data_IF_495952555113
#
_entry.id   IF_495952555113
#
_cell.length_a   1.000
_cell.length_b   1.000
_cell.length_c   1.000
_cell.angle_alpha   90.00
_cell.angle_beta   90.00
_cell.angle_gamma   90.00
#
_symmetry.space_group_name_H-M   'P 1'
#
loop_
_entity.id
_entity.type
_entity.pdbx_description
1 polymer ?
#
# COMPACT_ATOMS: atom_id res chain seq x y z
N UNK A 1 8.12 0.62 -12.00
CA UNK A 1 6.70 1.53 -11.82
C UNK A 1 7.02 2.24 -10.31
N UNK A 2 6.73 3.91 -10.48
CA UNK A 2 6.40 4.74 -9.21
C UNK A 2 5.40 5.72 -9.22
N UNK A 3 5.00 6.62 -8.27
CA UNK A 3 4.42 7.57 -8.77
C UNK A 3 4.56 8.08 -7.43
N UNK A 4 3.99 9.81 -8.16
CA UNK A 4 3.59 10.99 -7.20
C UNK A 4 2.33 11.62 -7.55
N UNK A 5 2.01 12.27 -6.59
CA UNK A 5 0.39 13.65 -6.69
C UNK A 5 1.16 14.66 -7.09
N UNK A 6 0.79 14.91 -8.45
CA UNK A 6 0.97 16.46 -9.35
C UNK A 6 2.46 16.67 -9.45
N UNK A 7 2.90 17.85 -9.18
CA UNK A 7 3.85 18.16 -9.16
C UNK A 7 4.68 18.37 -7.94
N UNK A 8 4.46 17.14 -6.83
CA UNK A 8 4.71 17.18 -5.36
C UNK A 8 5.57 15.72 -5.33
N UNK A 9 6.85 15.57 -6.28
CA UNK A 9 7.06 14.09 -5.57
C UNK A 9 7.74 13.38 -4.23
N UNK A 10 7.12 12.61 -3.89
CA UNK A 10 6.97 12.05 -2.72
C UNK A 10 8.21 11.61 -2.03
N UNK A 11 8.98 11.33 -0.87
CA UNK A 11 10.31 10.52 -0.50
C UNK A 11 10.52 9.30 -1.03
N UNK A 12 9.46 8.38 -1.16
CA UNK A 12 9.32 6.86 -1.97
C UNK A 12 9.74 6.90 -3.36
N UNK A 13 8.99 8.29 -4.05
CA UNK A 13 9.07 8.09 -5.25
C UNK A 13 10.23 8.72 -5.56
N UNK A 14 11.16 9.47 -4.84
CA UNK A 14 12.37 10.12 -5.16
C UNK A 14 13.47 9.20 -4.79
N UNK A 15 13.36 7.89 -3.95
CA UNK A 15 14.01 6.81 -3.52
C UNK A 15 13.67 5.82 -4.37
N UNK A 16 12.47 5.36 -4.98
CA UNK A 16 12.46 4.15 -6.19
C UNK A 16 13.37 4.60 -7.44
N UNK A 17 13.25 6.12 -7.69
CA UNK A 17 14.40 6.67 -8.59
C UNK A 17 15.33 6.40 -8.70
N UNK A 18 15.87 6.70 -7.18
CA UNK A 18 17.42 6.62 -6.70
C UNK A 18 17.81 4.94 -7.14
N UNK A 19 17.17 4.20 -6.32
CA UNK A 19 17.61 2.68 -6.77
C UNK A 19 17.71 2.20 -7.57
N UNK A 20 16.32 2.69 -8.93
CA UNK A 20 16.41 2.26 -9.97
C UNK A 20 17.44 2.86 -11.23
N UNK A 21 18.18 4.04 -10.84
CA UNK A 21 19.19 4.49 -11.29
C UNK A 21 20.83 3.43 -10.84
N UNK A 22 20.59 3.05 -9.29
CA UNK A 22 22.13 2.48 -8.74
C UNK A 22 21.74 1.19 -9.43
N UNK A 23 20.29 0.41 -9.98
CA UNK A 23 20.53 -0.78 -9.83
C UNK A 23 20.83 -0.81 -11.86
N UNK A 24 20.53 0.13 -12.38
CA UNK A 24 20.45 0.39 -13.66
C UNK A 24 18.70 -0.35 -14.53
N UNK A 25 18.39 -0.25 -13.66
CA UNK A 25 16.51 -0.20 -13.67
C UNK A 25 15.94 0.60 -14.87
N UNK A 26 15.07 0.35 -15.58
CA UNK A 26 14.07 0.97 -16.34
C UNK A 26 13.45 1.68 -15.17
N UNK A 27 13.06 2.95 -15.00
CA UNK A 27 11.69 3.39 -13.67
C UNK A 27 10.77 4.20 -15.06
N UNK A 28 9.74 3.52 -14.27
CA UNK A 28 8.36 4.97 -15.06
C UNK A 28 8.00 5.28 -13.89
N UNK A 29 7.79 7.02 -14.06
CA UNK A 29 7.51 7.28 -12.61
C UNK A 29 6.16 8.35 -13.60
N UNK A 30 4.78 8.13 -12.51
CA UNK A 30 3.38 8.09 -13.12
C UNK A 30 3.13 9.53 -12.19
N UNK A 31 2.77 10.81 -12.36
CA UNK A 31 2.27 11.82 -12.20
C UNK A 31 0.39 11.47 -11.82
N UNK A 32 -0.27 11.35 -10.60
CA UNK A 32 -1.09 10.69 -10.55
C UNK A 32 -2.16 12.25 -9.93
N UNK A 33 -2.91 13.22 -11.50
CA UNK A 33 -3.66 14.25 -10.69
C UNK A 33 -4.76 13.87 -9.36
N UNK A 34 -5.03 15.28 -9.09
CA UNK A 34 -6.55 15.41 -8.09
C UNK A 34 -7.47 15.76 -8.68
N UNK A 35 -7.54 16.47 -9.93
CA UNK A 35 -8.75 17.15 -10.42
C UNK A 35 -9.52 16.36 -10.58
N UNK A 36 -9.57 14.89 -10.54
CA UNK A 36 -11.06 14.17 -10.65
C UNK A 36 -10.98 12.95 -10.00
N UNK A 37 -10.95 13.50 -8.56
CA UNK A 37 -10.17 12.96 -7.22
C UNK A 37 -11.70 12.23 -7.01
N UNK A 38 -12.66 12.52 -7.14
CA UNK A 38 -14.46 13.01 -6.81
C UNK A 38 -14.73 11.50 -8.24
N UNK A 39 -14.36 11.41 -8.98
CA UNK A 39 -15.23 10.46 -10.33
C UNK A 39 -13.94 9.12 -10.16
N UNK A 40 -12.84 9.50 -9.38
CA UNK A 40 -11.85 8.26 -9.33
C UNK A 40 -12.30 7.75 -7.70
N UNK A 41 -12.78 8.29 -6.97
CA UNK A 41 -13.37 7.90 -5.64
C UNK A 41 -14.94 6.95 -5.99
N UNK A 42 -15.76 7.23 -7.11
CA UNK A 42 -16.93 6.84 -7.16
C UNK A 42 -16.81 5.19 -7.90
N UNK A 43 -15.00 5.42 -9.11
CA UNK A 43 -15.09 4.60 -9.61
C UNK A 43 -14.42 3.47 -7.96
N UNK A 44 -13.55 3.39 -7.99
CA UNK A 44 -12.74 2.58 -6.83
C UNK A 44 -14.21 2.42 -6.08
N UNK A 45 -14.79 3.01 -5.35
CA UNK A 45 -16.67 2.56 -5.25
C UNK A 45 -17.08 1.58 -5.66
N UNK A 46 -17.50 2.25 -6.94
CA UNK A 46 -18.60 0.83 -7.62
C UNK A 46 -17.92 0.12 -8.50
N UNK A 47 -16.65 -0.27 -8.62
CA UNK A 47 -15.94 -1.37 -9.69
C UNK A 47 -14.82 -1.55 -8.84
N UNK A 48 -14.35 -1.42 -7.88
CA UNK A 48 -13.51 -2.05 -7.08
C UNK A 48 -14.05 -2.32 -5.53
N UNK A 49 -15.04 -2.00 -5.48
CA UNK A 49 -15.89 -2.22 -3.81
C UNK A 49 -15.00 -2.06 -3.26
N UNK A 50 -13.93 -1.01 -3.24
CA UNK A 50 -13.69 -0.41 -2.08
C UNK A 50 -14.56 0.43 -1.00
N UNK A 51 -14.67 0.25 0.52
CA UNK A 51 -15.33 0.28 1.66
C UNK A 51 -14.63 0.79 2.54
N UNK A 52 -13.44 0.96 2.51
CA UNK A 52 -12.98 2.22 3.96
C UNK A 52 -11.97 3.01 3.45
N UNK A 53 -11.59 3.99 4.37
CA UNK A 53 -10.71 5.10 3.51
C UNK A 53 -9.57 4.39 3.13
N UNK A 54 -8.89 3.56 4.09
CA UNK A 54 -7.25 3.14 3.87
C UNK A 54 -7.91 2.46 2.33
N UNK A 55 -8.58 1.49 1.64
CA UNK A 55 -8.73 0.74 0.36
C UNK A 55 -8.76 2.12 -0.62
N UNK A 56 -9.47 3.23 -0.28
CA UNK A 56 -9.54 4.26 -1.68
C UNK A 56 -7.89 4.75 -1.58
N UNK A 57 -7.43 4.98 -0.45
CA UNK A 57 -6.11 5.92 -0.69
C UNK A 57 -4.99 5.21 -1.30
N UNK A 58 -5.42 3.62 -0.96
CA UNK A 58 -4.15 2.38 -1.15
C UNK A 58 -4.34 1.98 -2.76
N UNK A 59 -5.63 2.27 -3.35
CA UNK A 59 -5.70 2.15 -4.30
C UNK A 59 -5.86 3.24 -5.64
N UNK A 60 -6.16 4.20 -5.10
CA UNK A 60 -6.21 5.52 -5.87
C UNK A 60 -4.93 5.65 -6.89
N UNK A 61 -3.74 5.81 -6.42
CA UNK A 61 -2.53 6.22 -7.45
C UNK A 61 -2.73 4.68 -8.44
N UNK A 62 -3.03 3.86 -8.07
CA UNK A 62 -3.31 2.77 -9.30
C UNK A 62 -4.24 2.91 -10.45
N UNK A 63 -4.90 3.39 -10.50
CA UNK A 63 -6.07 3.57 -11.48
C UNK A 63 -4.73 4.67 -12.59
N UNK A 64 -4.17 5.22 -12.13
CA UNK A 64 -3.13 6.46 -13.05
C UNK A 64 -1.87 5.05 -13.42
N UNK A 65 -1.68 4.46 -12.25
CA UNK A 65 -0.20 3.32 -12.54
C UNK A 65 -0.27 2.34 -13.59
N UNK A 66 -1.76 1.71 -13.34
CA UNK A 66 -1.78 0.58 -14.17
C UNK A 66 -1.97 0.32 -15.65
N UNK A 67 -2.62 2.17 -16.48
CA UNK A 67 -2.36 2.13 -17.41
C UNK A 67 -0.84 2.70 -18.41
N UNK A 68 -0.52 2.78 -17.53
CA UNK A 68 1.20 2.72 -18.00
C UNK A 68 2.26 1.57 -17.94
N UNK A 69 1.73 0.51 -17.60
CA UNK A 69 2.43 -0.40 -16.66
C UNK A 69 2.17 -1.21 -18.50
N UNK A 70 3.27 -1.78 -18.79
CA UNK A 70 3.53 -2.38 -20.04
C UNK A 70 3.08 -3.83 -20.03
N UNK A 71 3.61 -4.51 -18.81
CA UNK A 71 3.77 -5.94 -18.28
C UNK A 71 2.57 -6.43 -18.08
N UNK A 72 2.22 -7.71 -18.15
CA UNK A 72 1.00 -8.65 -17.62
C UNK A 72 0.87 -9.06 -16.60
N UNK A 73 2.20 -8.88 -15.57
CA UNK A 73 1.98 -9.33 -14.50
C UNK A 73 2.47 -8.21 -13.62
N UNK A 74 2.08 -7.89 -12.69
CA UNK A 74 2.61 -6.87 -11.72
C UNK A 74 3.27 -7.23 -10.60
N UNK A 75 4.42 -7.05 -9.73
CA UNK A 75 4.40 -7.91 -9.05
C UNK A 75 4.57 -6.83 -7.72
N UNK A 76 4.04 -6.94 -6.23
CA UNK A 76 3.98 -5.94 -5.52
C UNK A 76 4.70 -6.75 -4.24
N UNK A 77 4.44 -5.61 -3.08
CA UNK A 77 5.19 -6.30 -1.92
C UNK A 77 3.98 -5.89 -0.89
N UNK A 78 3.34 -6.39 -0.90
CA UNK A 78 1.84 -6.84 -0.22
C UNK A 78 2.03 -7.94 0.50
N UNK A 79 1.83 -7.58 1.85
CA UNK A 79 2.03 -8.39 2.97
C UNK A 79 3.35 -8.41 3.68
N UNK A 80 4.07 -7.84 3.40
CA UNK A 80 5.78 -7.75 3.54
C UNK A 80 5.73 -7.21 5.16
N UNK A 81 5.30 -5.71 5.14
CA UNK A 81 4.90 -5.49 6.35
C UNK A 81 4.28 -5.96 7.72
N UNK A 82 3.87 -6.96 7.56
CA UNK A 82 3.25 -8.17 8.59
C UNK A 82 4.12 -9.15 8.75
N UNK A 83 4.55 -9.53 7.58
CA UNK A 83 6.10 -10.67 8.07
C UNK A 83 6.75 -9.81 8.78
N UNK A 84 7.42 -8.74 8.13
CA UNK A 84 8.48 -8.36 9.08
C UNK A 84 8.21 -7.14 10.43
N UNK A 85 6.94 -7.09 10.58
CA UNK A 85 6.31 -6.54 12.28
C UNK A 85 6.02 -5.16 12.21
N UNK A 86 6.46 -4.32 10.94
CA UNK A 86 7.06 -3.12 11.20
C UNK A 86 5.99 -2.27 11.54
N UNK A 87 4.87 -2.90 11.49
CA UNK A 87 3.38 -1.39 12.38
C UNK A 87 3.88 -1.20 13.58
N UNK A 88 3.42 0.24 13.84
CA UNK A 88 3.52 0.87 15.19
C UNK A 88 2.56 -0.60 16.03
N UNK A 89 1.41 -1.03 16.11
CA UNK A 89 1.00 -2.36 16.72
C UNK A 89 1.66 -3.49 17.10
N UNK A 90 2.52 -3.82 15.81
CA UNK A 90 3.99 -5.24 16.14
C UNK A 90 4.56 -4.41 17.05
N UNK A 91 5.42 -3.49 16.15
CA UNK A 91 6.74 -3.20 16.94
C UNK A 91 5.96 -3.21 18.88
N UNK A 92 4.85 -2.52 19.33
CA UNK A 92 4.81 -2.12 20.60
C UNK A 92 4.11 -3.42 21.79
N UNK A 93 3.14 -4.44 20.85
CA UNK A 93 2.41 -5.22 21.56
C UNK A 93 2.94 -6.90 21.32
N UNK A 94 3.47 -7.02 19.73
CA UNK A 94 3.76 -8.21 19.54
C UNK A 94 5.25 -8.84 19.21
N UNK A 95 6.22 -8.08 19.47
CA UNK A 95 7.37 -8.54 19.81
C UNK A 95 7.60 -9.53 20.43
N UNK A 96 7.62 -9.99 21.50
CA UNK A 96 7.39 -11.18 22.39
C UNK A 96 6.07 -11.55 22.97
N UNK A 97 6.04 -12.61 23.42
CA UNK A 97 7.26 -13.80 22.55
C UNK A 97 6.72 -14.17 21.27
N UNK A 98 7.33 -14.87 20.74
CA UNK A 98 7.59 -15.80 19.22
C UNK A 98 5.92 -16.06 19.02
N UNK A 99 5.43 -16.64 19.95
CA UNK A 99 3.91 -16.84 19.81
C UNK A 99 3.05 -15.97 19.40
N UNK A 100 3.46 -15.00 19.80
CA UNK A 100 2.13 -13.50 20.02
C UNK A 100 2.58 -13.08 18.74
N UNK A 101 3.78 -13.01 18.45
CA UNK A 101 4.32 -12.50 16.62
C UNK A 101 3.78 -13.32 15.94
N UNK A 102 3.79 -14.55 15.87
CA UNK A 102 3.51 -15.15 14.76
C UNK A 102 1.83 -15.44 14.83
N UNK A 103 1.00 -15.65 15.99
CA UNK A 103 -0.35 -15.08 16.03
C UNK A 103 -1.05 -13.72 15.78
N UNK A 104 -0.07 -12.56 15.58
CA UNK A 104 -0.17 -11.19 14.59
C UNK A 104 -0.09 -11.46 13.48
N UNK A 105 0.73 -12.26 13.05
CA UNK A 105 1.27 -12.78 11.25
C UNK A 105 -0.21 -13.44 10.85
N UNK A 106 -0.67 -14.45 11.49
CA UNK A 106 -1.79 -15.41 11.01
C UNK A 106 -3.00 -14.66 11.14
N UNK A 107 -3.47 -13.63 12.32
CA UNK A 107 -4.45 -12.96 11.98
C UNK A 107 -4.79 -11.78 10.72
N UNK A 108 -3.49 -11.20 10.10
CA UNK A 108 -3.29 -10.38 9.49
C UNK A 108 -3.00 -10.41 8.43
N UNK A 109 -2.17 -11.82 8.10
CA UNK A 109 -1.02 -11.61 6.66
C UNK A 109 -1.49 -12.99 6.21
N UNK A 110 -1.85 -13.76 6.88
CA UNK A 110 -2.49 -14.89 5.66
C UNK A 110 -3.08 -14.65 4.58
N UNK A 111 -3.28 -15.59 3.80
CA UNK A 111 -3.97 -14.81 2.31
C UNK A 111 -4.98 -14.42 2.60
N UNK A 112 -5.78 -15.67 3.13
CA UNK A 112 -7.42 -15.18 3.52
C UNK A 112 -7.55 -13.88 4.17
N UNK A 113 -6.90 -13.32 5.01
CA UNK A 113 -6.37 -12.02 5.97
C UNK A 113 -5.97 -11.05 5.55
N UNK A 114 -5.39 -11.06 4.24
CA UNK A 114 -4.29 -9.97 4.25
C UNK A 114 -5.54 -9.13 3.40
N UNK A 115 -5.71 -8.12 4.20
CA UNK A 115 -6.99 -7.34 3.32
C UNK A 115 -6.93 -6.24 2.51
N UNK A 116 -5.81 -5.88 1.40
CA UNK A 116 -5.76 -5.56 0.48
C UNK A 116 -5.67 -6.15 -0.56
N UNK A 117 -5.45 -6.91 -0.36
CA UNK A 117 -4.99 -8.48 -2.14
C UNK A 117 -6.38 -8.13 -2.89
N UNK A 118 -7.85 -8.10 -2.18
CA UNK A 118 -8.77 -8.64 -3.19
C UNK A 118 -9.05 -6.81 -4.00
N UNK A 119 -8.97 -6.27 -3.46
CA UNK A 119 -8.69 -4.23 -4.16
C UNK A 119 -8.03 -4.23 -5.02
N UNK A 120 -6.71 -4.67 -4.78
CA UNK A 120 -5.49 -4.31 -6.08
C UNK A 120 -5.85 -5.40 -6.79
N UNK A 121 -5.67 -6.64 -6.63
CA UNK A 121 -6.49 -7.79 -7.41
C UNK A 121 -7.20 -6.79 -8.50
N UNK A 122 -8.50 -7.03 -7.91
CA UNK A 122 -10.06 -5.98 -8.57
C UNK A 122 -9.59 -4.94 -9.86
N UNK A 123 -8.41 -4.11 -9.05
CA UNK A 123 -7.75 -2.63 -9.63
C UNK A 123 -7.18 -3.49 -10.71
N UNK A 124 -6.32 -4.29 -11.06
CA UNK A 124 -5.03 -4.83 -11.64
C UNK A 124 -6.09 -5.64 -12.77
N UNK A 125 -7.23 -6.48 -12.53
CA UNK A 125 -7.96 -6.81 -13.49
C UNK A 125 -8.30 -6.17 -14.37
N UNK A 126 -8.98 -4.46 -13.64
CA UNK A 126 -9.34 -3.69 -14.62
C UNK A 126 -9.18 -3.61 -15.83
N UNK A 127 -7.71 -3.22 -15.32
CA UNK A 127 -6.70 -2.82 -16.58
C UNK A 127 -5.80 -3.76 -16.74
N UNK A 128 -6.49 -5.04 -17.30
CA UNK A 128 -5.98 -6.60 -18.24
C UNK A 128 -4.55 -6.92 -17.06
N UNK A 129 -4.09 -6.30 -16.01
CA UNK A 129 -3.37 -6.78 -15.35
C UNK A 129 -3.65 -8.12 -14.61
N UNK A 130 -2.40 -9.08 -14.34
CA UNK A 130 -2.28 -9.84 -13.36
C UNK A 130 -1.60 -9.75 -12.01
N UNK A 131 -2.35 -9.42 -10.63
CA UNK A 131 -1.58 -8.94 -9.71
C UNK A 131 -0.79 -9.70 -8.77
N UNK A 132 0.20 -9.80 -8.73
CA UNK A 132 1.26 -10.95 -7.61
C UNK A 132 1.68 -10.37 -6.73
N UNK A 133 1.50 -11.28 -5.25
CA UNK A 133 2.21 -10.81 -4.33
C UNK A 133 2.61 -12.02 -3.94
N UNK A 134 4.00 -12.20 -3.70
CA UNK A 134 5.08 -13.38 -3.25
C UNK A 134 5.19 -13.27 -2.34
N UNK A 135 4.26 -12.76 -1.05
CA UNK A 135 4.51 -12.71 0.42
C UNK A 135 3.50 -13.56 0.94
N UNK A 136 2.31 -13.74 -0.09
CA UNK A 136 1.18 -14.74 0.14
C UNK A 136 1.74 -16.44 0.26
N UNK A 137 2.86 -16.81 -0.48
CA UNK A 137 3.16 -18.21 -1.02
C UNK A 137 3.86 -18.60 0.15
N UNK A 138 3.39 -19.74 0.46
CA UNK A 138 3.96 -20.86 1.48
C UNK A 138 4.97 -20.76 2.14
N UNK A 139 6.44 -20.78 0.93
CA UNK A 139 7.84 -20.94 1.27
C UNK A 139 7.93 -19.36 1.79
N UNK A 140 7.55 -18.54 1.11
CA UNK A 140 7.96 -17.38 2.45
C UNK A 140 7.42 -16.86 3.48
N UNK A 141 5.98 -17.71 3.61
CA UNK A 141 5.46 -17.81 5.15
C UNK A 141 6.51 -18.67 6.06
N UNK A 142 6.32 -19.87 5.40
CA UNK A 142 7.46 -21.08 6.50
C UNK A 142 8.61 -20.46 6.66
N UNK A 143 9.51 -19.18 5.65
CA UNK A 143 10.54 -18.83 6.11
C UNK A 143 10.80 -17.70 7.20
N UNK A 144 9.38 -17.21 7.24
CA UNK A 144 9.54 -16.40 7.92
C UNK A 144 9.00 -16.27 9.24
N UNK A 145 8.75 -17.51 9.44
CA UNK A 145 7.74 -18.22 10.90
C UNK A 145 9.20 -19.40 11.77
N UNK A 146 9.98 -19.21 10.68
CA UNK A 146 11.56 -19.48 11.52
C UNK A 146 12.36 -18.69 12.63
N UNK A 147 12.11 -16.77 12.33
CA UNK A 147 12.13 -15.83 12.60
C UNK A 147 11.51 -15.33 13.91
N UNK A 148 11.57 -14.20 15.32
CA UNK A 148 11.43 -14.01 16.11
C UNK A 148 11.55 -12.44 15.75
N UNK A 149 10.49 -11.76 16.09
CA UNK A 149 10.68 -10.01 15.57
C UNK A 149 12.32 -9.27 15.69
N UNK A 150 13.35 -9.81 16.77
CA UNK A 150 14.64 -9.10 16.52
C UNK A 150 15.01 -9.87 15.49
N UNK A 151 15.54 -11.06 15.50
CA UNK A 151 15.88 -11.78 14.33
C UNK A 151 16.23 -10.94 12.86
N UNK A 152 14.83 -10.63 12.72
CA UNK A 152 14.28 -10.00 11.86
C UNK A 152 14.65 -8.09 11.48
N UNK A 153 14.65 -7.68 12.61
CA UNK A 153 14.98 -6.44 13.04
C UNK A 153 16.13 -5.65 13.67
N UNK A 154 16.47 -6.53 13.76
CA UNK A 154 17.48 -5.65 14.69
C UNK A 154 19.04 -6.14 13.30
N UNK A 155 20.10 -5.11 13.71
CA UNK A 155 20.50 -3.79 14.29
C UNK A 155 19.24 -2.81 13.40
N UNK A 156 18.90 -3.04 12.60
CA UNK A 156 17.89 -1.96 12.06
C UNK A 156 16.59 -2.77 11.06
N UNK A 157 15.45 -2.03 11.13
CA UNK A 157 14.41 -2.55 10.26
C UNK A 157 14.87 -3.08 8.77
N UNK A 158 14.69 -5.04 8.32
CA UNK A 158 14.74 -5.06 7.20
C UNK A 158 16.11 -5.70 7.03
N UNK A 159 16.82 -5.44 7.48
CA UNK A 159 18.64 -5.73 7.73
C UNK A 159 19.48 -6.63 6.67
N UNK A 160 18.48 -7.45 6.85
CA UNK A 160 18.86 -8.90 5.78
C UNK A 160 18.87 -8.50 4.63
N UNK A 161 17.51 -7.89 4.08
CA UNK A 161 17.76 -7.37 2.89
C UNK A 161 18.75 -6.26 2.40
N UNK A 162 18.77 -5.17 2.86
CA UNK A 162 20.16 -4.51 2.97
C UNK A 162 21.21 -5.70 2.80
N UNK A 163 21.67 -6.84 3.52
CA UNK A 163 22.84 -7.11 3.51
C UNK A 163 23.09 -8.27 2.38
N UNK A 164 21.80 -9.25 2.07
CA UNK A 164 21.76 -9.97 0.74
C UNK A 164 22.12 -8.99 -0.34
N UNK A 165 21.71 -7.80 -0.78
CA UNK A 165 21.65 -6.90 -1.42
C UNK A 165 22.78 -5.86 -1.51
N UNK A 166 24.20 -5.68 -1.99
CA UNK A 166 25.31 -5.16 -1.41
C UNK A 166 25.39 -3.56 -2.44
N UNK A 167 24.30 -4.25 -3.39
CA UNK A 167 23.96 -3.06 -4.01
C UNK A 167 23.08 -1.43 -3.20
N UNK A 168 22.44 -2.27 -2.53
CA UNK A 168 21.73 -1.29 -1.33
C UNK A 168 22.79 -0.47 -0.20
N UNK A 169 23.72 -0.55 -0.29
CA UNK A 169 24.92 -0.01 0.38
C UNK A 169 25.39 1.18 0.35
N UNK A 170 24.85 1.60 -1.30
CA UNK A 170 25.04 2.28 -2.18
C UNK A 170 23.79 3.49 -1.87
N UNK A 171 22.67 3.47 -1.38
CA UNK A 171 21.67 3.70 -1.39
C UNK A 171 21.46 4.63 -0.58
N UNK A 172 22.41 4.89 0.35
CA UNK A 172 22.73 5.62 1.45
C UNK A 172 21.13 5.18 2.40
N UNK A 173 21.31 5.54 3.92
CA UNK A 173 20.17 5.29 4.56
C UNK A 173 18.47 5.69 4.25
N UNK A 174 17.67 4.64 4.73
CA UNK A 174 16.90 4.46 4.48
C UNK A 174 15.95 5.26 5.97
N UNK A 175 14.88 6.14 5.36
CA UNK A 175 13.87 6.70 6.41
C UNK A 175 13.35 5.51 7.24
N UNK A 176 12.64 5.79 8.03
CA UNK A 176 12.09 4.98 9.46
C UNK A 176 10.40 4.79 8.21
N UNK A 177 9.95 3.58 8.22
CA UNK A 177 9.24 2.93 7.52
C UNK A 177 7.69 4.34 7.62
N UNK A 178 7.09 4.86 6.88
CA UNK A 178 5.54 5.23 7.19
C UNK A 178 4.76 5.13 5.75
N UNK A 179 3.57 5.00 6.38
CA UNK A 179 2.53 4.68 5.57
C UNK A 179 2.56 4.97 3.82
N UNK A 180 2.58 4.59 2.95
CA UNK A 180 2.07 5.11 1.66
C UNK A 180 1.23 6.25 1.53
N UNK A 181 -0.02 6.14 2.13
CA UNK A 181 -1.02 7.96 2.47
C UNK A 181 -0.27 8.91 2.76
N UNK A 182 0.42 8.60 3.54
CA UNK A 182 0.98 9.91 4.57
C UNK A 182 1.95 10.20 3.65
N UNK A 183 3.15 9.13 3.50
CA UNK A 183 4.64 9.86 2.61
C UNK A 183 4.31 10.14 0.87
N UNK A 184 2.95 9.84 0.08
CA UNK A 184 2.62 10.51 -0.94
C UNK A 184 1.38 11.97 -0.88
N UNK A 185 1.10 11.84 0.11
CA UNK A 185 0.14 13.10 0.30
C UNK A 185 -1.26 12.77 -0.19
N UNK A 186 -1.88 11.54 -0.03
CA UNK A 186 -2.94 11.16 -0.73
C UNK A 186 -4.07 11.12 0.67
N UNK A 187 -3.32 11.03 1.78
CA UNK A 187 -4.66 11.21 3.09
C UNK A 187 -5.05 12.99 2.96
N UNK A 188 -3.97 13.68 2.93
CA UNK A 188 -4.80 14.99 2.34
C UNK A 188 -5.38 15.59 1.32
N UNK A 189 -5.71 14.65 0.05
CA UNK A 189 -6.12 14.89 -0.76
C UNK A 189 -7.19 14.47 -0.95
N UNK A 190 -7.41 13.39 -0.18
CA UNK A 190 -8.79 12.90 0.10
C UNK A 190 -9.36 13.82 1.65
N UNK A 191 -8.87 14.21 2.45
CA UNK A 191 -9.35 15.06 3.19
C UNK A 191 -9.76 16.14 3.04
N UNK A 192 -9.32 16.59 1.56
CA UNK A 192 -9.57 18.07 1.03
C UNK A 192 -10.79 17.63 0.03
N UNK A 193 -11.49 16.06 -0.64
CA UNK A 193 -12.08 15.70 -0.97
C UNK A 193 -13.66 15.98 -0.12
N UNK A 194 -13.34 15.49 1.01
CA UNK A 194 -14.12 14.70 2.06
C UNK A 194 -14.68 16.25 2.51
N UNK A 195 -13.62 17.35 2.80
CA UNK A 195 -14.03 18.72 3.61
C UNK A 195 -15.07 19.59 2.24
N UNK A 196 -15.03 19.58 1.18
CA UNK A 196 -15.61 19.96 0.19
C UNK A 196 -16.75 19.72 0.20
N UNK A 197 -17.17 18.17 0.55
CA UNK A 197 -18.85 17.63 0.71
C UNK A 197 -19.36 18.33 1.82
N UNK A 198 -20.47 18.94 1.95
CA UNK A 198 -21.32 18.71 3.24
C UNK A 198 -21.14 18.11 4.25
N UNK A 199 -20.05 17.11 4.29
CA UNK A 199 -19.92 16.21 5.12
C UNK A 199 -18.90 16.46 6.21
N UNK A 200 -18.90 16.94 7.09
CA UNK A 200 -17.48 16.84 7.88
C UNK A 200 -16.73 15.17 8.31
N UNK A 201 -15.69 15.00 8.00
CA UNK A 201 -15.14 13.71 7.94
C UNK A 201 -13.78 13.37 8.86
N UNK A 202 -14.22 14.40 10.06
CA UNK A 202 -13.06 14.20 11.41
C UNK A 202 -13.24 12.92 11.26
N UNK A 203 -13.76 11.90 11.52
CA UNK A 203 -14.40 10.27 12.17
C UNK A 203 -14.10 9.31 11.19
N UNK A 204 -13.21 8.44 11.36
CA UNK A 204 -12.91 7.27 10.61
C UNK A 204 -14.19 6.31 10.36
N UNK A 205 -15.17 6.50 11.13
CA UNK A 205 -16.35 6.27 11.08
C UNK A 205 -17.35 6.72 9.80
N UNK A 206 -17.33 7.84 9.18
CA UNK A 206 -17.97 8.84 8.92
C UNK A 206 -17.54 8.26 7.44
N UNK A 207 -16.63 7.67 6.66
CA UNK A 207 -16.33 7.15 5.38
C UNK A 207 -17.18 6.23 5.16
N UNK A 208 -17.24 5.37 6.29
CA UNK A 208 -18.27 3.80 5.86
C UNK A 208 -19.36 4.57 6.05
N UNK A 209 -20.01 5.38 6.55
CA UNK A 209 -21.19 5.62 6.54
C UNK A 209 -21.68 6.46 5.43
N UNK A 210 -20.98 7.41 4.57
CA UNK A 210 -21.12 7.80 3.62
C UNK A 210 -21.02 6.63 2.24
N UNK A 211 -19.67 5.58 2.06
CA UNK A 211 -19.89 4.56 1.30
C UNK A 211 -21.25 3.54 1.48
N UNK A 212 -21.91 3.33 2.57
CA UNK A 212 -23.43 3.00 2.78
C UNK A 212 -24.38 3.63 2.27
N UNK A 213 -24.30 4.97 2.50
CA UNK A 213 -25.80 6.05 1.90
C UNK A 213 -25.23 5.98 0.86
N UNK A 214 -23.82 5.84 -0.13
CA UNK A 214 -23.60 5.85 -1.49
C UNK A 214 -24.14 4.44 -2.41
N UNK A 215 -24.02 3.73 -1.38
CA UNK A 215 -24.14 2.02 -1.78
C UNK A 215 -25.61 2.24 -2.20
N UNK A 216 -26.88 2.79 -0.74
CA UNK A 216 -28.16 2.52 -1.08
C UNK A 216 -28.82 3.65 -1.53
N UNK A 217 -28.42 4.93 -1.68
CA UNK A 217 -28.76 5.64 -2.36
C UNK A 217 -28.75 5.57 -4.02
N UNK A 218 -29.82 5.43 -4.05
CA UNK A 218 -29.60 5.28 -5.96
C UNK A 218 -29.45 7.13 -6.59
N UNK A 219 -29.08 7.76 -6.14
CA UNK A 219 -28.29 8.88 -6.33
C UNK A 219 -27.65 8.53 -7.48
N UNK A 220 -28.16 8.53 -8.80
CA UNK A 220 -28.30 9.10 -10.64
C UNK A 220 -27.47 10.78 -10.00
N UNK A 221 -26.14 10.43 -10.80
CA UNK A 221 -25.29 11.60 -11.04
C UNK A 221 -25.36 12.01 -12.16
N UNK A 222 -26.21 12.84 -12.94
CA UNK A 222 -26.16 12.90 -14.30
C UNK A 222 -25.51 13.70 -13.93
#
# INVERSE_FOLDING_TARGET
YTFHIEDNPSYDSKKAIEICNIMNWKCVDTEVPIDNLRGDFFTLLKEIKCVKKTHFECCFPFLYVYPNVKEREVLAGLGADGYYGVSKKACIHFKTPKEKFDEYRDEHYLPENLGGKIWHTRLAEKFGKKYLTPYVHSDIRDFFYQFDWFQINQPFQKHHVVNSFPEFKKIGKFKKHINLQLCAGIDKAFENLLNDSEVNFRKRNRIMDICRDWQTSRLTFE
#
